data_IF_352970313200
#
_entry.id   IF_352970313200
#
_cell.length_a   1.000
_cell.length_b   1.000
_cell.length_c   1.000
_cell.angle_alpha   90.00
_cell.angle_beta   90.00
_cell.angle_gamma   90.00
#
_symmetry.space_group_name_H-M   'P 1'
#
loop_
_entity.id
_entity.type
_entity.pdbx_description
1 polymer ?
#
# COMPACT_ATOMS: atom_id res chain seq x y z
N UNK A 1 -26.78 -3.88 -1.64
CA UNK A 1 -25.51 -4.06 -0.83
C UNK A 1 -25.83 -5.05 0.52
N UNK A 2 -26.09 -6.01 0.58
CA UNK A 2 -26.60 -7.18 1.86
C UNK A 2 -25.97 -8.15 1.99
N UNK A 3 -24.49 -8.04 1.30
CA UNK A 3 -23.76 -9.09 1.05
C UNK A 3 -22.77 -9.68 2.32
N UNK A 4 -22.31 -8.55 3.14
CA UNK A 4 -21.50 -8.31 3.91
C UNK A 4 -22.43 -8.09 5.32
N UNK A 5 -22.62 -8.71 6.32
CA UNK A 5 -22.55 -8.67 7.58
C UNK A 5 -22.06 -8.07 8.64
N UNK A 6 -22.16 -7.50 9.85
CA UNK A 6 -21.20 -6.91 11.17
C UNK A 6 -20.29 -8.15 11.20
N UNK A 7 -20.54 -9.06 11.40
CA UNK A 7 -19.74 -10.75 11.64
C UNK A 7 -18.61 -10.37 10.59
N UNK A 8 -18.69 -10.52 9.25
CA UNK A 8 -18.07 -10.23 8.28
C UNK A 8 -16.56 -8.92 8.65
N UNK A 9 -17.39 -7.72 8.67
CA UNK A 9 -16.98 -6.28 8.74
C UNK A 9 -15.90 -6.62 10.06
N UNK A 10 -16.14 -7.09 11.23
CA UNK A 10 -15.54 -7.55 11.87
C UNK A 10 -13.82 -8.95 12.06
N UNK A 11 -14.54 -9.48 11.04
CA UNK A 11 -13.36 -10.10 10.74
C UNK A 11 -12.03 -9.75 9.36
N UNK A 12 -12.79 -8.68 8.72
CA UNK A 12 -12.38 -7.86 8.04
C UNK A 12 -11.29 -6.90 8.66
N UNK A 13 -11.58 -6.33 9.44
CA UNK A 13 -11.11 -5.42 10.48
C UNK A 13 -10.01 -6.14 11.33
N UNK A 14 -9.92 -7.29 11.58
CA UNK A 14 -8.66 -7.88 12.35
C UNK A 14 -7.69 -8.06 11.15
N UNK A 15 -8.40 -8.57 10.09
CA UNK A 15 -7.44 -8.77 8.96
C UNK A 15 -6.89 -7.93 8.28
N UNK A 16 -7.27 -6.80 8.02
CA UNK A 16 -6.31 -5.35 7.06
C UNK A 16 -5.42 -5.03 7.85
N UNK A 17 -4.83 -5.15 8.79
CA UNK A 17 -3.48 -4.51 8.99
C UNK A 17 -2.91 -6.54 9.42
N UNK A 18 -3.79 -7.15 10.03
CA UNK A 18 -3.17 -8.65 10.56
C UNK A 18 -3.45 -9.72 9.44
N UNK A 19 -3.09 -9.69 8.08
CA UNK A 19 -3.54 -10.39 7.22
C UNK A 19 -3.04 -12.43 7.36
N UNK A 20 -2.00 -12.20 8.29
CA UNK A 20 -1.73 -13.73 8.61
C UNK A 20 -1.71 -13.75 10.38
N UNK A 21 -3.23 -13.05 10.69
CA UNK A 21 -3.47 -13.42 12.04
C UNK A 21 -4.02 -14.93 11.93
N UNK A 22 -3.95 -15.73 13.04
CA UNK A 22 -4.12 -17.16 13.52
C UNK A 22 -5.81 -16.76 13.12
N UNK A 23 -6.85 -18.04 12.74
CA UNK A 23 -8.14 -18.09 12.50
C UNK A 23 -8.67 -18.02 14.17
N UNK A 24 -7.69 -19.07 15.22
CA UNK A 24 -8.25 -19.24 16.25
C UNK A 24 -8.50 -17.74 17.06
N UNK A 25 -7.23 -16.79 16.90
CA UNK A 25 -7.68 -15.53 17.70
C UNK A 25 -8.28 -15.03 16.95
N UNK A 26 -8.85 -14.36 15.84
CA UNK A 26 -9.89 -14.15 15.07
C UNK A 26 -11.04 -14.33 15.68
N UNK A 27 -11.01 -15.70 15.64
CA UNK A 27 -12.38 -16.46 16.42
C UNK A 27 -12.77 -15.98 17.84
N UNK A 28 -12.00 -15.70 18.66
CA UNK A 28 -11.91 -15.45 19.78
C UNK A 28 -12.06 -13.87 20.05
N UNK A 29 -11.88 -13.19 18.83
CA UNK A 29 -11.56 -11.63 18.95
C UNK A 29 -13.44 -11.52 18.19
N UNK A 30 -13.98 -12.19 17.46
CA UNK A 30 -15.61 -12.02 16.98
C UNK A 30 -16.16 -12.39 17.50
N UNK A 31 -15.68 -13.20 18.43
CA UNK A 31 -16.73 -14.43 19.24
C UNK A 31 -17.35 -15.25 18.56
N UNK A 32 -17.15 -15.86 17.56
CA UNK A 32 -17.29 -16.92 17.01
C UNK A 32 -16.72 -18.68 16.84
N UNK A 33 -17.45 -19.06 16.33
CA UNK A 33 -16.34 -20.75 16.36
C UNK A 33 -15.44 -20.28 15.19
N UNK A 34 -13.98 -21.32 15.14
CA UNK A 34 -12.99 -21.57 13.88
C UNK A 34 -13.70 -21.72 12.85
N UNK A 35 -14.07 -22.54 12.70
CA UNK A 35 -15.10 -23.19 11.17
C UNK A 35 -16.08 -21.97 10.56
N UNK A 36 -16.92 -21.29 11.53
CA UNK A 36 -17.47 -19.76 10.76
C UNK A 36 -16.72 -18.91 10.64
N UNK A 37 -15.79 -18.58 11.35
CA UNK A 37 -14.81 -17.69 11.02
C UNK A 37 -13.67 -18.29 9.56
N UNK A 38 -13.45 -19.56 9.38
CA UNK A 38 -13.35 -19.86 7.73
C UNK A 38 -14.20 -19.90 6.80
N UNK A 39 -15.17 -20.03 7.33
CA UNK A 39 -16.44 -20.40 6.21
C UNK A 39 -16.42 -18.92 5.33
N UNK A 40 -16.61 -17.97 6.76
CA UNK A 40 -16.41 -16.57 6.15
C UNK A 40 -15.59 -15.94 5.38
N UNK A 41 -14.69 -16.58 6.04
CA UNK A 41 -13.41 -15.81 4.98
C UNK A 41 -13.35 -16.27 3.52
N UNK A 42 -13.93 -17.68 3.56
CA UNK A 42 -13.41 -18.37 2.76
C UNK A 42 -15.08 -17.77 1.66
N UNK A 43 -16.23 -17.30 1.75
CA UNK A 43 -17.00 -16.41 1.13
C UNK A 43 -16.51 -15.67 1.14
N UNK A 44 -15.99 -14.57 1.99
CA UNK A 44 -15.59 -13.18 1.69
C UNK A 44 -14.48 -13.38 -0.06
N UNK A 45 -13.73 -13.80 0.09
CA UNK A 45 -12.76 -14.61 -0.94
C UNK A 45 -13.51 -14.98 -2.73
N UNK A 46 -14.57 -15.84 -1.93
CA UNK A 46 -16.06 -16.30 -3.31
C UNK A 46 -16.22 -15.01 -3.97
N UNK A 47 -16.71 -13.90 -2.92
CA UNK A 47 -17.28 -12.75 -3.57
C UNK A 47 -16.62 -11.74 -4.09
N UNK A 48 -15.38 -12.09 -4.17
CA UNK A 48 -14.20 -10.87 -4.46
C UNK A 48 -14.22 -9.68 -3.66
N UNK A 49 -14.56 -10.20 -2.43
CA UNK A 49 -14.16 -8.88 -1.34
C UNK A 49 -12.55 -9.05 -0.84
N UNK A 50 -12.36 -10.28 -0.45
CA UNK A 50 -11.06 -10.69 -0.34
C UNK A 50 -9.86 -10.63 -1.47
N UNK A 51 -9.44 -9.93 -1.99
CA UNK A 51 -8.53 -10.36 -3.44
C UNK A 51 -6.95 -11.11 -2.76
N UNK A 52 -6.79 -11.17 -1.58
CA UNK A 52 -5.31 -11.44 -1.44
C UNK A 52 -4.51 -10.89 0.19
N UNK A 53 -3.85 -11.01 0.30
CA UNK A 53 -2.81 -10.18 0.77
C UNK A 53 -1.19 -10.12 0.68
N UNK A 54 -0.81 -8.89 1.38
CA UNK A 54 0.40 -8.38 0.23
C UNK A 54 1.10 -8.08 2.18
N UNK A 55 2.60 -8.31 2.18
CA UNK A 55 3.55 -7.90 2.81
C UNK A 55 4.01 -6.27 2.42
N UNK A 56 4.04 -5.54 3.85
CA UNK A 56 4.52 -4.61 3.70
C UNK A 56 5.96 -4.70 3.93
N UNK A 57 6.99 -3.74 3.31
CA UNK A 57 8.73 -4.11 3.25
C UNK A 57 9.08 -2.36 3.87
N UNK A 58 10.10 -2.74 4.42
CA UNK A 58 10.51 -1.43 4.58
C UNK A 58 11.87 -1.26 3.73
N UNK A 59 12.11 -1.44 2.43
CA UNK A 59 13.21 -1.56 1.42
C UNK A 59 14.33 -0.74 1.84
N UNK A 60 14.22 0.76 2.01
CA UNK A 60 15.03 1.65 2.31
C UNK A 60 16.45 0.71 3.50
N UNK A 61 15.72 -0.40 4.16
CA UNK A 61 17.13 -0.52 4.92
C UNK A 61 17.77 -1.41 4.25
N UNK A 62 17.55 -1.63 3.33
CA UNK A 62 18.64 -2.61 2.38
C UNK A 62 19.27 -1.21 1.32
N UNK A 63 19.09 -0.61 1.12
CA UNK A 63 19.15 0.74 0.54
C UNK A 63 18.92 1.40 -1.24
N UNK A 64 17.44 0.47 -0.94
CA UNK A 64 16.22 0.68 -2.09
C UNK A 64 15.92 2.19 -1.73
N UNK A 65 15.29 2.88 -2.51
CA UNK A 65 14.05 4.30 -2.70
C UNK A 65 13.40 4.32 -3.79
N UNK A 66 11.99 4.62 -3.03
CA UNK A 66 11.08 4.74 -3.90
C UNK A 66 10.41 5.94 -4.75
N UNK A 67 10.75 5.74 -5.96
CA UNK A 67 10.18 6.85 -6.46
C UNK A 67 8.39 6.84 -7.57
N UNK A 68 7.85 8.05 -7.58
CA UNK A 68 6.52 8.07 -7.94
C UNK A 68 7.00 8.97 -9.44
N UNK A 69 6.33 8.21 -10.28
CA UNK A 69 6.14 8.75 -11.77
C UNK A 69 4.93 8.89 -11.92
N UNK A 70 4.20 9.97 -12.43
CA UNK A 70 3.17 10.80 -12.76
C UNK A 70 3.30 10.58 -14.40
N UNK A 71 2.76 10.09 -15.36
CA UNK A 71 2.57 10.11 -16.45
C UNK A 71 1.65 10.59 -17.41
N UNK A 72 1.53 11.24 -17.96
CA UNK A 72 0.09 11.82 -19.47
C UNK A 72 1.00 11.15 -20.37
N UNK A 73 0.17 10.91 -20.90
CA UNK A 73 0.13 9.66 -22.31
C UNK A 73 -0.76 10.50 -23.92
N UNK A 74 -0.10 10.44 -25.11
CA UNK A 74 -0.90 10.56 -25.67
C UNK A 74 -0.44 9.49 -27.15
N UNK A 75 -1.40 10.15 -28.47
CA UNK A 75 -1.17 9.44 -29.22
C UNK A 75 -1.05 7.69 -29.14
N UNK A 76 -1.53 7.13 -28.58
CA UNK A 76 -1.65 5.45 -27.88
C UNK A 76 -3.09 5.30 -28.49
N UNK A 77 -3.48 4.23 -28.84
CA UNK A 77 -4.14 3.53 -29.37
C UNK A 77 -4.55 2.23 -28.03
N UNK A 78 -5.37 1.64 -28.17
CA UNK A 78 -6.11 0.66 -27.30
C UNK A 78 -4.82 -0.32 -26.86
N UNK A 79 -4.21 -0.97 -28.02
CA UNK A 79 -3.62 -2.55 -28.21
C UNK A 79 -2.16 -1.76 -27.60
N UNK A 80 -1.60 -0.32 -28.35
CA UNK A 80 -0.32 0.00 -27.94
C UNK A 80 -0.49 0.19 -25.83
N UNK A 81 -1.42 0.84 -25.42
CA UNK A 81 -1.49 1.28 -24.42
C UNK A 81 -1.91 -0.36 -23.51
N UNK A 82 -2.22 -1.12 -24.08
CA UNK A 82 -1.89 -2.53 -22.91
C UNK A 82 -0.69 -3.24 -23.31
N UNK A 83 -0.31 -2.63 -24.51
CA UNK A 83 1.64 -3.38 -24.47
C UNK A 83 2.33 -2.39 -23.17
N UNK A 84 2.33 -0.74 -23.27
CA UNK A 84 3.01 -0.83 -22.47
C UNK A 84 2.39 -0.91 -20.86
N UNK A 85 1.15 -0.89 -20.49
CA UNK A 85 0.89 -1.35 -19.43
C UNK A 85 1.56 -2.99 -18.87
N UNK A 86 1.17 -3.81 -19.77
CA UNK A 86 2.21 -5.46 -19.57
C UNK A 86 4.09 -4.99 -19.31
N UNK A 87 4.57 -4.24 -20.15
CA UNK A 87 6.14 -4.09 -20.11
C UNK A 87 5.97 -3.06 -18.32
N UNK A 88 5.08 -1.99 -18.10
CA UNK A 88 5.45 -1.50 -16.56
C UNK A 88 5.40 -2.99 -16.03
N UNK A 89 4.22 -3.64 -16.06
CA UNK A 89 3.70 -4.63 -15.02
C UNK A 89 4.91 -5.61 -14.93
N UNK A 90 5.93 -5.94 -16.06
CA UNK A 90 6.36 -7.28 -16.46
C UNK A 90 7.90 -6.54 -15.85
N UNK A 91 8.36 -5.39 -15.43
CA UNK A 91 9.62 -4.70 -14.90
C UNK A 91 10.02 -4.76 -13.66
N UNK A 92 10.85 -5.23 -13.41
CA UNK A 92 11.70 -5.80 -12.18
C UNK A 92 11.86 -4.87 -11.03
N UNK A 93 11.87 -3.50 -11.91
CA UNK A 93 11.88 -2.43 -10.55
C UNK A 93 10.50 -1.79 -10.45
N UNK A 94 9.70 -1.64 -10.77
CA UNK A 94 8.28 -1.25 -10.45
C UNK A 94 7.58 -2.15 -9.78
N UNK A 95 6.69 -0.91 -8.35
CA UNK A 95 6.18 -2.34 -7.86
C UNK A 95 4.75 -1.93 -7.36
N UNK A 96 4.49 -0.44 -8.09
CA UNK A 96 3.38 -0.59 -8.31
C UNK A 96 2.79 0.80 -9.54
N UNK A 97 1.71 -0.24 -10.42
CA UNK A 97 1.03 0.46 -11.62
C UNK A 97 0.09 0.37 -11.66
N UNK A 98 -0.71 1.36 -11.77
CA UNK A 98 -2.21 1.90 -11.92
C UNK A 98 -2.94 3.19 -12.76
N UNK A 99 -3.72 2.65 -13.79
CA UNK A 99 -4.63 3.68 -14.10
C UNK A 99 -4.74 4.52 -13.43
N UNK A 100 -5.07 6.05 -13.87
CA UNK A 100 -5.76 7.09 -13.29
C UNK A 100 -6.14 8.02 -14.25
N UNK A 101 -7.36 9.33 -13.52
CA UNK A 101 -8.11 9.77 -14.33
C UNK A 101 -7.40 11.71 -14.51
N UNK A 102 -7.83 11.72 -15.36
CA UNK A 102 -7.73 13.65 -15.48
C UNK A 102 -6.39 14.02 -15.66
N UNK A 103 -5.25 15.16 -15.06
CA UNK A 103 -4.70 15.35 -15.87
C UNK A 103 -3.40 14.03 -16.17
N UNK A 104 -3.62 13.09 -15.60
CA UNK A 104 -2.51 12.18 -15.83
C UNK A 104 -3.26 10.67 -15.88
N UNK A 105 -2.61 10.02 -17.15
CA UNK A 105 -3.00 8.69 -17.30
C UNK A 105 -2.71 7.21 -16.57
N UNK A 106 -1.31 7.01 -15.96
CA UNK A 106 -0.71 6.11 -15.25
C UNK A 106 0.26 6.56 -14.27
N UNK A 107 0.08 6.11 -13.42
CA UNK A 107 0.83 6.42 -12.00
C UNK A 107 1.61 4.91 -12.06
N UNK A 108 3.60 4.94 -11.62
CA UNK A 108 4.28 4.18 -11.42
C UNK A 108 5.51 5.01 -10.43
N UNK A 109 5.22 3.57 -9.66
CA UNK A 109 6.06 3.54 -8.35
C UNK A 109 7.38 2.32 -8.52
N UNK A 110 8.43 3.24 -8.98
CA UNK A 110 10.15 2.88 -9.40
C UNK A 110 11.12 2.58 -7.95
N UNK A 111 11.79 1.07 -7.76
CA UNK A 111 12.52 0.85 -6.73
C UNK A 111 13.98 1.20 -7.49
N UNK A 112 15.00 2.18 -6.94
CA UNK A 112 16.36 2.04 -7.28
C UNK A 112 16.91 2.44 -5.57
N UNK A 113 18.43 2.38 -5.76
CA UNK A 113 19.37 2.23 -4.93
C UNK A 113 19.52 3.75 -4.70
N UNK A 114 19.60 4.37 -6.25
CA UNK A 114 20.08 5.79 -6.33
C UNK A 114 19.16 7.20 -7.33
N UNK A 115 19.84 8.16 -7.38
CA UNK A 115 18.69 8.81 -8.87
C UNK A 115 19.46 8.68 -9.89
N UNK A 116 21.28 7.91 -9.63
CA UNK A 116 21.21 7.40 -11.07
C UNK A 116 20.76 6.26 -11.68
N UNK A 117 20.70 5.25 -11.13
CA UNK A 117 19.83 3.92 -11.15
C UNK A 117 18.64 4.33 -11.76
N UNK A 118 17.81 4.89 -10.91
CA UNK A 118 16.44 5.35 -11.31
C UNK A 118 15.95 6.16 -12.97
N UNK A 119 17.38 7.00 -12.57
CA UNK A 119 17.39 7.58 -14.23
C UNK A 119 17.92 6.82 -15.17
N UNK A 120 18.42 5.54 -15.24
CA UNK A 120 18.69 4.33 -15.92
C UNK A 120 17.57 3.53 -16.44
N UNK A 121 16.43 3.36 -15.69
CA UNK A 121 15.85 2.81 -15.35
C UNK A 121 14.27 3.97 -16.28
N UNK A 122 13.95 4.62 -15.93
CA UNK A 122 13.72 6.07 -16.56
C UNK A 122 13.99 6.10 -18.10
N UNK A 123 15.08 6.13 -18.21
CA UNK A 123 15.61 6.09 -19.89
C UNK A 123 15.44 4.84 -20.97
N UNK A 124 14.91 3.55 -19.98
CA UNK A 124 14.87 2.47 -20.96
C UNK A 124 13.18 2.85 -21.19
N UNK A 125 12.18 3.03 -20.04
CA UNK A 125 11.18 3.92 -20.24
C UNK A 125 10.70 4.48 -21.47
N UNK A 126 11.71 5.94 -21.24
CA UNK A 126 11.58 7.01 -22.41
C UNK A 126 12.37 6.15 -23.45
N UNK A 127 13.27 5.75 -23.61
CA UNK A 127 13.94 4.70 -25.24
C UNK A 127 12.27 3.49 -26.28
N UNK A 128 11.51 3.41 -24.80
CA UNK A 128 10.69 2.05 -25.48
C UNK A 128 9.51 2.98 -25.68
N UNK A 129 8.58 3.93 -25.20
CA UNK A 129 7.65 4.61 -25.25
C UNK A 129 7.33 6.18 -25.24
N UNK A 130 8.85 6.68 -25.03
CA UNK A 130 8.68 8.16 -25.22
C UNK A 130 8.24 8.74 -26.24
N UNK A 131 7.88 8.35 -27.51
CA UNK A 131 6.89 8.67 -28.41
C UNK A 131 5.45 8.97 -27.67
N UNK A 132 5.28 8.29 -26.46
CA UNK A 132 3.68 8.31 -26.59
C UNK A 132 3.73 9.39 -25.43
N UNK A 133 5.23 9.74 -24.14
CA UNK A 133 4.57 10.17 -23.57
C UNK A 133 4.77 12.10 -23.41
N UNK A 134 3.65 12.59 -23.62
CA UNK A 134 3.48 13.86 -23.58
C UNK A 134 3.89 14.86 -22.94
N UNK A 135 4.48 14.51 -21.18
CA UNK A 135 4.52 14.82 -20.21
C UNK A 135 4.37 13.88 -18.83
N UNK A 136 5.86 14.25 -17.68
CA UNK A 136 5.74 13.46 -16.50
C UNK A 136 6.28 14.48 -15.29
N UNK A 137 6.10 13.53 -14.25
CA UNK A 137 6.78 14.35 -13.12
C UNK A 137 6.92 13.52 -11.88
N UNK A 138 7.99 13.68 -11.62
CA UNK A 138 8.22 12.52 -10.64
C UNK A 138 8.76 13.13 -9.45
N UNK A 139 8.48 12.19 -8.21
CA UNK A 139 8.19 12.19 -6.66
C UNK A 139 9.55 11.66 -6.10
N UNK A 140 9.77 11.57 -4.99
CA UNK A 140 11.01 10.87 -4.63
C UNK A 140 9.79 10.90 -3.13
N UNK A 141 10.00 9.62 -2.83
CA UNK A 141 9.35 9.20 -1.51
C UNK A 141 10.37 9.38 -0.14
N UNK A 142 10.21 10.05 1.20
CA UNK A 142 10.73 10.42 2.44
C UNK A 142 10.10 9.63 3.16
N UNK A 143 9.13 9.58 3.25
CA UNK A 143 8.34 8.63 4.65
C UNK A 143 7.00 8.26 4.18
N UNK A 144 6.44 7.06 4.49
CA UNK A 144 4.70 6.58 4.78
C UNK A 144 4.58 6.13 5.87
N UNK A 145 2.95 6.68 5.57
CA UNK A 145 2.53 6.11 6.68
C UNK A 145 1.02 5.30 6.07
N UNK A 146 0.60 4.44 6.38
CA UNK A 146 -0.15 3.47 6.22
C UNK A 146 -0.96 3.34 7.31
N UNK A 147 -2.40 3.24 7.24
CA UNK A 147 -3.35 3.50 8.17
C UNK A 147 -4.47 2.25 7.88
N UNK A 148 -4.69 1.48 8.78
CA UNK A 148 -6.14 1.01 9.05
C UNK A 148 -7.46 1.51 8.54
N UNK A 149 -8.06 0.81 7.59
CA UNK A 149 -9.46 1.18 7.08
C UNK A 149 -10.69 1.42 7.69
N UNK A 150 -10.37 2.45 8.68
CA UNK A 150 -11.35 2.72 10.29
C UNK A 150 -12.85 2.83 9.59
N UNK A 151 -13.14 2.35 8.00
CA UNK A 151 -14.76 2.63 7.93
C UNK A 151 -15.29 1.02 7.59
N UNK A 152 -14.51 0.26 7.53
CA UNK A 152 -14.88 -1.24 7.46
C UNK A 152 -16.04 -1.52 8.60
N UNK A 153 -15.89 -0.96 9.82
CA UNK A 153 -16.69 -0.87 10.87
C UNK A 153 -17.70 -0.10 10.87
N UNK A 154 -17.73 1.32 10.30
CA UNK A 154 -18.84 2.28 10.37
C UNK A 154 -19.98 2.77 9.44
N UNK A 155 -20.64 1.67 10.28
CA UNK A 155 -22.46 1.78 9.88
C UNK A 155 -22.80 2.73 10.77
N UNK A 156 -23.31 3.65 9.84
CA UNK A 156 -24.36 4.79 10.52
C UNK A 156 -25.01 5.44 11.57
N UNK A 157 -24.95 3.64 12.64
CA UNK A 157 -25.89 3.49 13.57
C UNK A 157 -25.20 3.14 14.73
N UNK A 158 -23.37 3.07 14.78
CA UNK A 158 -22.96 2.59 16.30
C UNK A 158 -22.18 4.20 16.58
N UNK A 159 -22.27 5.24 16.82
CA UNK A 159 -21.36 6.13 17.91
C UNK A 159 -20.83 5.20 18.94
N UNK A 160 -21.59 4.25 19.65
CA UNK A 160 -21.47 3.59 20.79
C UNK A 160 -20.22 2.57 21.12
N UNK A 161 -20.09 2.16 19.69
CA UNK A 161 -19.00 0.69 19.89
C UNK A 161 -17.64 1.23 19.55
N UNK A 162 -17.16 2.73 19.00
CA UNK A 162 -15.91 3.02 18.75
C UNK A 162 -15.07 3.44 20.01
N UNK A 163 -16.15 3.37 21.75
CA UNK A 163 -15.67 3.56 23.06
C UNK A 163 -15.15 2.47 23.34
N UNK A 164 -15.75 0.96 23.59
CA UNK A 164 -15.20 -0.12 23.62
C UNK A 164 -14.23 -0.57 23.17
N UNK A 165 -14.12 -0.25 21.42
CA UNK A 165 -12.79 -1.09 20.74
C UNK A 165 -11.56 -0.37 21.26
N UNK A 166 -11.21 1.25 21.47
CA UNK A 166 -10.30 1.62 21.59
C UNK A 166 -8.61 0.44 22.80
N UNK A 167 -9.74 -0.33 23.57
CA UNK A 167 -9.51 -0.88 24.79
C UNK A 167 -8.83 -1.96 24.07
N UNK A 168 -9.32 -2.48 23.18
CA UNK A 168 -9.19 -4.00 22.19
C UNK A 168 -7.70 -3.95 21.48
N UNK A 169 -7.69 -3.15 20.97
CA UNK A 169 -6.41 -2.76 20.04
C UNK A 169 -5.14 -2.39 20.68
N UNK A 170 -4.88 -2.21 22.44
CA UNK A 170 -4.16 -1.86 22.92
C UNK A 170 -2.58 -2.74 22.29
N UNK A 171 -2.69 -3.88 21.71
CA UNK A 171 -1.48 -4.63 20.94
C UNK A 171 -1.40 -4.83 19.48
N UNK A 172 -2.27 -4.34 18.51
CA UNK A 172 -2.44 -4.19 17.28
C UNK A 172 -1.45 -2.75 16.79
N UNK A 173 -0.59 -3.07 15.99
CA UNK A 173 -0.16 -1.62 15.32
C UNK A 173 -1.52 -1.06 14.45
N UNK A 174 -2.42 0.30 14.51
CA UNK A 174 -3.51 0.62 13.81
C UNK A 174 -2.72 1.27 12.20
N UNK A 175 -1.25 1.27 12.19
CA UNK A 175 -0.50 1.61 11.13
C UNK A 175 0.90 1.20 11.28
N UNK A 176 1.07 1.47 9.85
CA UNK A 176 2.71 1.15 9.32
C UNK A 176 2.97 2.34 9.21
N UNK A 177 4.93 2.62 9.39
CA UNK A 177 5.27 3.25 9.45
C UNK A 177 6.62 3.49 8.89
N UNK A 178 6.56 3.50 7.94
CA UNK A 178 8.32 3.29 7.02
C UNK A 178 9.45 4.73 7.39
N UNK A 179 9.99 4.80 8.05
CA UNK A 179 11.28 6.10 8.45
C UNK A 179 12.02 5.95 7.25
N UNK A 180 12.23 5.29 6.52
CA UNK A 180 13.26 5.15 4.94
C UNK A 180 14.65 5.66 5.61
N UNK A 181 15.30 4.69 6.56
CA UNK A 181 16.73 4.85 7.22
C UNK A 181 17.56 3.45 6.51
N UNK A 182 18.29 3.80 5.86
CA UNK A 182 19.65 2.72 5.39
C UNK A 182 19.71 2.12 7.08
N UNK A 183 20.20 0.77 7.03
CA UNK A 183 20.82 0.18 7.83
C UNK A 183 22.11 -0.66 7.12
N UNK A 184 23.07 -0.89 7.17
CA UNK A 184 24.57 -1.19 6.67
C UNK A 184 24.12 -2.39 7.08
N UNK A 185 24.37 -2.69 8.32
CA UNK A 185 24.51 -4.00 9.53
C UNK A 185 23.17 -5.01 8.68
N UNK A 186 22.19 -4.80 8.14
CA UNK A 186 21.41 -5.61 7.44
C UNK A 186 22.05 -6.17 6.45
N UNK A 187 22.65 -7.22 6.42
CA UNK A 187 22.65 -8.23 5.14
C UNK A 187 21.57 -9.65 4.82
N UNK A 188 21.19 -9.53 3.55
CA UNK A 188 20.55 -10.68 3.37
C UNK A 188 21.39 -11.87 2.32
N UNK A 189 20.94 -12.90 2.74
CA UNK A 189 21.34 -14.25 1.60
C UNK A 189 20.65 -14.46 0.77
N UNK A 190 20.78 -15.59 0.19
CA UNK A 190 20.22 -15.81 -1.54
C UNK A 190 18.74 -16.13 -0.54
N UNK A 191 18.62 -17.15 0.52
CA UNK A 191 17.40 -17.57 1.13
C UNK A 191 16.79 -16.88 1.85
N UNK A 192 16.82 -15.45 2.37
CA UNK A 192 16.33 -14.55 2.69
C UNK A 192 15.16 -13.58 1.38
N UNK A 193 16.34 -13.73 0.60
CA UNK A 193 15.42 -13.15 -0.99
C UNK A 193 14.45 -13.93 -1.03
N UNK A 194 14.30 -15.43 -1.32
CA UNK A 194 13.78 -16.48 -1.75
C UNK A 194 12.57 -16.20 -0.83
N UNK A 195 12.30 -16.12 0.17
CA UNK A 195 11.57 -16.23 1.54
C UNK A 195 11.01 -14.89 1.09
N UNK A 196 11.83 -13.42 0.97
CA UNK A 196 10.87 -12.43 0.64
C UNK A 196 10.05 -12.05 -0.44
N UNK A 197 10.76 -12.97 -1.64
CA UNK A 197 9.77 -12.96 -2.83
C UNK A 197 8.77 -13.79 -2.98
N UNK A 198 8.57 -14.92 -1.87
CA UNK A 198 7.72 -16.00 -1.96
C UNK A 198 6.21 -15.21 -0.90
N UNK A 199 6.82 -14.13 0.09
CA UNK A 199 5.76 -13.22 0.69
C UNK A 199 4.88 -11.90 0.31
N UNK A 200 6.12 -11.79 -0.73
CA UNK A 200 5.46 -10.89 -2.16
C UNK A 200 4.65 -11.42 -2.71
N UNK A 201 4.66 -12.37 -2.67
CA UNK A 201 3.90 -12.72 -4.46
C UNK A 201 2.43 -13.38 -3.66
N UNK A 202 2.58 -14.06 -2.08
CA UNK A 202 1.37 -13.92 -1.48
C UNK A 202 1.58 -14.01 0.06
N UNK A 203 1.35 -12.88 0.50
CA UNK A 203 1.72 -12.79 2.49
C UNK A 203 0.95 -13.99 3.07
N UNK A 204 0.01 -14.48 2.27
CA UNK A 204 -0.42 -15.94 3.63
C UNK A 204 0.13 -16.67 2.94
N UNK A 205 1.52 -17.31 2.10
CA UNK A 205 1.87 -18.43 2.29
C UNK A 205 2.25 -18.76 3.44
N UNK A 206 1.65 -20.40 4.17
CA UNK A 206 2.27 -20.99 5.53
C UNK A 206 4.05 -20.79 5.76
N UNK A 207 4.63 -21.29 6.58
CA UNK A 207 6.06 -21.69 6.77
C UNK A 207 6.14 -23.05 5.82
N UNK A 208 5.31 -24.01 5.64
CA UNK A 208 5.68 -25.06 5.21
C UNK A 208 5.84 -24.92 3.76
N UNK A 209 5.08 -24.14 3.29
CA UNK A 209 4.83 -24.01 1.89
C UNK A 209 6.25 -23.44 1.17
N UNK A 210 6.41 -21.87 2.06
CA UNK A 210 7.82 -21.32 1.98
C UNK A 210 8.94 -22.75 1.98
N UNK A 211 8.78 -23.13 2.65
CA UNK A 211 9.99 -24.26 3.18
C UNK A 211 10.30 -25.14 2.15
N UNK A 212 9.12 -25.81 1.32
CA UNK A 212 9.20 -26.59 -0.11
C UNK A 212 9.36 -25.80 -0.94
N UNK A 213 9.61 -24.75 -1.31
CA UNK A 213 10.16 -24.16 -2.22
C UNK A 213 11.54 -23.34 -1.79
N UNK A 214 11.64 -23.12 -1.10
CA UNK A 214 13.18 -22.80 -0.25
C UNK A 214 14.37 -23.89 0.20
N UNK A 215 13.73 -25.34 0.38
CA UNK A 215 14.38 -26.41 0.12
C UNK A 215 14.89 -26.19 1.61
N UNK A 216 14.08 -25.97 2.90
CA UNK A 216 14.45 -25.57 4.76
C UNK A 216 13.59 -26.28 5.27
N UNK A 217 13.61 -26.42 6.46
CA UNK A 217 12.97 -26.69 7.39
C UNK A 217 12.02 -25.49 7.34
N UNK A 218 10.61 -26.23 7.65
CA UNK A 218 9.59 -25.08 8.78
C UNK A 218 9.87 -24.30 9.93
N UNK A 219 10.71 -24.72 10.73
CA UNK A 219 11.09 -24.20 11.76
C UNK A 219 12.65 -23.09 11.60
N UNK A 220 13.20 -23.31 10.23
CA UNK A 220 14.36 -22.59 9.47
C UNK A 220 13.57 -21.46 9.41
N UNK A 221 12.43 -21.52 8.49
CA UNK A 221 11.90 -20.24 7.37
C UNK A 221 11.33 -19.85 8.58
N UNK A 222 10.46 -19.96 9.89
CA UNK A 222 9.74 -19.54 10.50
C UNK A 222 10.87 -18.34 11.19
N UNK A 223 12.33 -19.10 11.94
CA UNK A 223 13.14 -18.54 12.25
C UNK A 223 13.67 -17.09 11.40
N UNK A 224 13.76 -17.35 10.57
CA UNK A 224 14.44 -16.21 9.36
C UNK A 224 13.40 -15.19 9.26
N UNK A 225 12.01 -15.63 9.16
CA UNK A 225 10.78 -14.63 9.19
C UNK A 225 10.75 -13.52 10.43
N UNK A 226 10.69 -14.06 11.20
CA UNK A 226 10.87 -13.42 12.72
C UNK A 226 12.07 -12.93 12.82
N UNK A 227 13.39 -13.33 11.96
CA UNK A 227 14.45 -12.26 12.58
C UNK A 227 13.98 -11.26 11.48
N UNK A 228 13.61 -11.13 10.15
CA UNK A 228 13.33 -10.36 8.99
C UNK A 228 11.78 -9.39 9.61
N UNK A 229 11.48 -9.77 9.98
CA UNK A 229 10.35 -8.86 11.25
C UNK A 229 10.98 -8.23 12.46
N UNK A 230 11.62 -8.79 12.94
CA UNK A 230 12.73 -8.10 14.24
C UNK A 230 13.09 -6.86 13.85
N UNK A 231 14.26 -6.97 12.69
CA UNK A 231 15.10 -6.37 12.27
C UNK A 231 14.34 -5.09 11.39
N UNK A 232 12.87 -5.31 11.45
CA UNK A 232 12.20 -3.79 10.65
C UNK A 232 11.73 -4.51 9.30
N UNK A 233 12.77 -5.11 8.64
CA UNK A 233 12.60 -5.17 7.16
C UNK A 233 10.95 -5.48 6.78
N UNK A 234 10.42 -6.50 7.11
CA UNK A 234 9.21 -7.37 7.28
C UNK A 234 8.49 -6.10 8.73
N UNK A 235 7.65 -4.91 8.26
CA UNK A 235 6.43 -4.22 8.86
C UNK A 235 5.26 -4.87 9.31
N UNK A 236 4.70 -6.00 8.29
CA UNK A 236 3.29 -6.13 8.49
C UNK A 236 3.12 -7.15 7.24
N UNK A 237 1.63 -7.56 7.16
CA UNK A 237 0.72 -8.16 6.44
C UNK A 237 -0.33 -7.65 6.21
N UNK A 238 -0.97 -6.90 5.21
CA UNK A 238 -2.08 -6.49 4.51
C UNK A 238 -2.75 -6.98 3.82
N UNK A 239 -4.27 -7.18 4.41
CA UNK A 239 -5.62 -7.37 3.17
C UNK A 239 -5.42 -6.63 1.66
N UNK A 240 -5.59 -7.38 1.29
CA UNK A 240 -5.74 -6.77 -0.13
C UNK A 240 -7.22 -7.24 -0.42
N UNK A 241 -8.31 -5.91 -0.53
CA UNK A 241 -9.39 -5.87 -0.65
C UNK A 241 -9.96 -4.70 -1.97
N UNK A 242 -10.92 -5.05 -2.62
CA UNK A 242 -11.28 -4.04 -3.41
C UNK A 242 -12.18 -2.80 -2.78
N UNK A 243 -11.62 -1.69 -2.85
CA UNK A 243 -12.51 -0.84 -1.81
C UNK A 243 -14.01 -0.68 -2.56
N UNK A 244 -13.85 -0.76 -4.28
CA UNK A 244 -15.52 -0.49 -4.95
C UNK A 244 -16.66 -1.87 -4.19
N UNK A 245 -16.14 -2.74 -4.12
CA UNK A 245 -16.63 -4.01 -3.51
C UNK A 245 -17.35 -3.59 -2.09
N UNK A 246 -16.85 -2.53 -1.07
CA UNK A 246 -18.31 -1.61 -0.04
C UNK A 246 -18.31 -0.64 -0.75
N UNK A 247 -18.60 -0.14 -1.84
CA UNK A 247 -19.15 0.67 -1.94
C UNK A 247 -18.35 2.14 -1.80
N UNK A 248 -17.02 1.77 -2.57
CA UNK A 248 -16.44 3.07 -2.05
C UNK A 248 -15.36 3.28 -3.74
N UNK A 249 -14.78 4.64 -3.93
CA UNK A 249 -14.25 4.82 -5.19
C UNK A 249 -12.42 5.39 -3.72
N UNK A 250 -11.77 5.12 -4.72
CA UNK A 250 -10.48 5.18 -4.63
C UNK A 250 -10.11 6.74 -4.99
N UNK A 251 -9.14 7.53 -4.54
CA UNK A 251 -8.43 8.84 -5.12
C UNK A 251 -7.18 9.20 -4.49
N UNK A 252 -6.49 9.86 -5.41
CA UNK A 252 -4.77 10.05 -5.05
C UNK A 252 -5.15 11.96 -5.20
N UNK A 253 -4.95 12.20 -4.25
CA UNK A 253 -4.55 13.73 -3.41
C UNK A 253 -3.35 14.06 -3.22
N UNK A 254 -2.74 15.03 -4.00
CA UNK A 254 -1.77 15.56 -4.27
C UNK A 254 -1.40 16.54 -3.93
N UNK A 255 -1.14 17.36 -2.61
CA UNK A 255 -0.67 18.23 -2.19
C UNK A 255 0.08 18.87 -2.44
N UNK A 256 0.43 20.47 -3.26
CA UNK A 256 1.51 21.13 -2.99
C UNK A 256 1.60 22.27 -2.29
N UNK A 257 2.42 22.16 -0.88
CA UNK A 257 2.81 22.43 0.15
C UNK A 257 3.89 23.24 0.32
N UNK A 258 3.67 24.62 0.51
CA UNK A 258 4.68 25.73 0.63
C UNK A 258 5.00 25.85 2.26
N UNK A 259 6.01 26.40 2.51
CA UNK A 259 6.32 27.09 4.05
C UNK A 259 5.95 26.07 5.45
N UNK A 260 6.58 24.46 4.98
CA UNK A 260 5.95 23.56 5.82
C UNK A 260 6.87 23.42 7.24
N UNK A 261 5.99 24.25 7.90
CA UNK A 261 6.56 23.99 9.57
C UNK A 261 6.34 22.86 10.09
N UNK A 262 7.15 22.42 10.63
CA UNK A 262 7.10 20.75 11.04
C UNK A 262 6.06 20.89 11.94
N UNK A 263 5.58 21.58 12.58
CA UNK A 263 4.52 21.48 13.63
C UNK A 263 3.02 21.28 12.75
N UNK A 264 3.21 22.20 11.24
CA UNK A 264 2.03 22.14 10.76
C UNK A 264 1.91 20.78 9.85
N UNK A 265 2.94 20.28 9.54
CA UNK A 265 3.08 18.99 8.71
C UNK A 265 2.70 17.82 10.02
N UNK A 266 3.13 17.80 11.21
CA UNK A 266 2.67 16.94 11.95
C UNK A 266 0.86 17.20 12.19
N UNK A 267 0.76 18.34 12.59
CA UNK A 267 -1.01 18.47 12.30
C UNK A 267 -1.91 17.97 11.11
N UNK A 268 -0.84 17.82 9.72
CA UNK A 268 -1.56 17.32 8.37
C UNK A 268 -1.94 15.63 8.65
N UNK A 269 -0.50 15.22 9.25
CA UNK A 269 -0.03 14.09 9.14
C UNK A 269 -0.90 13.45 10.20
N UNK A 270 -1.41 13.87 11.51
CA UNK A 270 -1.99 13.52 12.62
C UNK A 270 -3.75 13.44 11.98
N UNK A 271 -4.33 14.70 10.91
CA UNK A 271 -5.65 14.95 10.76
C UNK A 271 -5.47 13.50 9.72
N UNK A 272 -4.97 13.46 8.95
CA UNK A 272 -5.15 11.78 7.79
C UNK A 272 -5.23 11.06 8.67
N UNK A 273 -4.32 10.70 10.01
CA UNK A 273 -4.63 9.66 10.65
C UNK A 273 -5.71 9.16 11.82
N UNK A 274 -6.58 10.62 11.60
CA UNK A 274 -7.62 10.63 11.92
C UNK A 274 -8.83 10.07 11.19
N UNK A 275 -8.33 11.00 10.22
CA UNK A 275 -9.87 10.43 9.14
C UNK A 275 -9.93 9.48 8.55
N UNK A 276 -11.15 9.18 8.36
CA UNK A 276 -11.73 7.33 7.97
C UNK A 276 -11.19 7.25 6.71
N UNK A 277 -11.65 8.26 5.72
CA UNK A 277 -11.11 7.87 4.34
C UNK A 277 -9.95 7.81 4.00
N UNK A 278 -8.97 8.81 4.68
CA UNK A 278 -7.62 8.68 4.23
C UNK A 278 -6.78 7.05 4.87
N UNK A 279 -6.16 6.37 3.61
CA UNK A 279 -5.69 5.53 4.05
C UNK A 279 -4.08 5.44 3.59
N UNK A 280 -3.29 6.00 3.22
CA UNK A 280 -1.46 6.18 3.14
C UNK A 280 -1.38 7.64 3.40
N UNK A 281 -0.51 8.03 3.24
CA UNK A 281 0.02 9.48 3.35
C UNK A 281 1.58 9.40 3.30
N UNK A 282 2.30 9.53 2.07
CA UNK A 282 3.28 9.72 1.12
C UNK A 282 3.79 11.17 1.52
N UNK A 283 4.92 11.26 2.02
CA UNK A 283 5.93 12.93 2.07
C UNK A 283 7.01 12.82 0.75
N UNK A 284 7.04 13.58 0.14
CA UNK A 284 7.89 13.85 -1.05
C UNK A 284 8.63 14.55 -1.12
N UNK A 285 9.64 14.33 -2.03
CA UNK A 285 10.45 15.61 -2.86
C UNK A 285 10.50 15.63 -3.78
N UNK A 286 9.67 17.30 -4.47
CA UNK A 286 8.49 17.19 -5.83
C UNK A 286 8.08 18.51 -5.72
N UNK A 287 7.21 18.25 -6.60
CA UNK A 287 5.88 19.84 -6.63
C UNK A 287 5.41 19.22 -5.36
N UNK A 288 4.71 17.72 -5.30
CA UNK A 288 3.79 17.94 -4.63
C UNK A 288 4.39 16.99 -3.32
N UNK A 289 4.61 17.72 -2.34
CA UNK A 289 5.31 17.46 -1.44
C UNK A 289 4.35 16.17 0.02
N UNK A 290 3.03 16.49 -0.02
CA UNK A 290 2.35 15.38 0.39
C UNK A 290 1.16 14.20 -0.62
N UNK A 291 1.41 13.42 -0.59
CA UNK A 291 0.20 12.62 -1.07
C UNK A 291 -0.64 11.49 -0.06
N UNK A 292 -2.32 12.05 -0.42
CA UNK A 292 -2.75 11.11 0.10
C UNK A 292 -3.44 10.56 -0.76
N UNK A 293 -3.40 9.12 -0.24
CA UNK A 293 -4.84 7.61 -0.66
C UNK A 293 -6.09 8.03 0.17
N UNK A 294 -7.33 8.38 -0.40
CA UNK A 294 -8.29 8.45 -0.27
C UNK A 294 -9.05 7.15 -0.79
N UNK A 295 -9.91 6.53 0.28
CA UNK A 295 -11.27 5.59 -0.20
C UNK A 295 -12.24 6.26 0.31
N UNK A 296 -13.05 6.74 -0.63
CA UNK A 296 -14.62 7.48 0.17
C UNK A 296 -15.64 6.63 -0.41
N UNK A 297 -16.95 6.96 0.20
CA UNK A 297 -18.28 6.29 -0.65
C UNK A 297 -18.63 7.06 -1.63
N UNK A 298 -18.59 8.36 -1.99
CA UNK A 298 -18.73 8.96 -3.05
C UNK A 298 -18.11 10.06 -3.43
N UNK A 299 -18.47 10.55 -4.80
CA UNK A 299 -18.12 12.10 -4.69
C UNK A 299 -18.11 13.41 -4.12
N UNK A 300 -19.09 13.26 -3.52
CA UNK A 300 -20.11 14.46 -2.39
C UNK A 300 -18.84 14.39 -0.82
N UNK A 301 -19.15 13.15 -0.36
CA UNK A 301 -17.85 12.72 0.61
C UNK A 301 -16.17 13.10 0.26
N UNK A 302 -15.63 13.24 -0.98
CA UNK A 302 -14.71 13.73 -1.38
C UNK A 302 -14.54 14.87 -1.25
N UNK A 303 -15.47 15.56 -2.12
CA UNK A 303 -15.67 17.15 -1.81
C UNK A 303 -15.74 17.48 -0.46
N UNK A 304 -16.62 16.69 0.56
CA UNK A 304 -16.13 17.04 1.93
C UNK A 304 -14.90 17.35 2.57
N UNK A 305 -14.18 16.11 2.15
CA UNK A 305 -13.08 15.91 2.39
C UNK A 305 -11.91 17.30 1.72
N UNK A 306 -12.03 17.51 0.60
CA UNK A 306 -11.60 18.44 0.09
C UNK A 306 -11.32 19.63 0.78
N UNK A 307 -12.94 19.95 1.45
CA UNK A 307 -13.13 21.26 1.85
C UNK A 307 -12.70 21.42 3.13
N UNK A 308 -12.77 20.58 3.89
CA UNK A 308 -12.00 20.22 5.48
C UNK A 308 -10.35 20.51 5.23
N UNK A 309 -9.90 19.91 4.32
CA UNK A 309 -8.91 19.92 4.57
C UNK A 309 -8.04 21.53 4.09
N UNK A 310 -8.42 22.13 2.84
CA UNK A 310 -8.42 23.62 2.71
C UNK A 310 -8.71 24.29 3.68
N UNK A 311 -9.97 24.07 4.43
CA UNK A 311 -10.28 25.12 5.26
C UNK A 311 -9.22 25.23 6.61
N UNK A 312 -8.75 23.80 6.76
CA UNK A 312 -8.02 23.59 8.01
C UNK A 312 -6.42 23.97 7.50
N UNK A 313 -5.85 24.06 6.44
CA UNK A 313 -4.59 24.16 5.70
C UNK A 313 -4.26 25.00 4.99
N UNK A 314 -5.33 26.16 4.69
CA UNK A 314 -5.28 26.91 3.87
C UNK A 314 -4.19 27.95 3.62
N UNK A 315 -3.09 28.22 4.75
CA UNK A 315 -2.31 28.71 5.28
C UNK A 315 -0.87 28.01 4.94
N UNK A 316 -0.51 26.89 4.33
CA UNK A 316 0.17 25.56 4.23
C UNK A 316 -0.11 25.22 2.49
N UNK A 317 -1.35 25.27 2.09
CA UNK A 317 -1.44 24.19 0.95
C UNK A 317 -1.55 25.70 0.15
N UNK A 318 -0.80 25.48 -1.40
CA UNK A 318 -0.92 26.59 -1.93
C UNK A 318 -2.14 26.30 -3.41
N UNK A 319 -1.93 24.94 -3.70
CA UNK A 319 -3.06 23.85 -4.48
C UNK A 319 -2.23 22.50 -4.48
N UNK A 320 -3.66 21.99 -4.92
CA UNK A 320 -3.61 20.58 -5.62
C UNK A 320 -4.26 20.30 -6.59
N UNK A 321 -3.85 18.87 -6.83
CA UNK A 321 -4.41 17.66 -7.62
C UNK A 321 -4.84 16.94 -7.13
N UNK A 322 -6.17 16.26 -7.84
CA UNK A 322 -6.51 14.95 -7.37
C UNK A 322 -7.08 14.01 -8.72
N UNK A 323 -6.91 12.73 -8.39
CA UNK A 323 -7.02 11.65 -9.65
C UNK A 323 -7.81 10.92 -8.98
N UNK A 324 -9.02 10.03 -9.84
CA UNK A 324 -9.15 8.70 -9.15
C UNK A 324 -8.51 7.73 -10.00
N UNK A 325 -8.55 6.38 -8.79
CA UNK A 325 -7.87 5.62 -9.22
C UNK A 325 -8.66 4.44 -9.84
N UNK A 326 -8.46 4.25 -11.09
CA UNK A 326 -9.02 3.47 -11.88
C UNK A 326 -8.82 1.78 -11.79
N UNK A 327 -8.00 1.18 -11.80
CA UNK A 327 -7.18 0.03 -12.20
C UNK A 327 -5.64 -0.04 -11.56
N UNK A 328 -5.61 -0.80 -10.48
CA UNK A 328 -4.62 -1.33 -9.74
C UNK A 328 -3.62 -2.71 -10.91
N UNK A 329 -2.79 -1.98 -11.58
CA UNK A 329 -2.41 -3.26 -12.66
C UNK A 329 -1.41 -4.17 -11.83
N UNK A 330 -0.39 -3.54 -11.30
CA UNK A 330 0.47 -4.14 -10.31
C UNK A 330 0.38 -3.67 -8.80
N UNK A 331 0.82 -4.64 -8.01
CA UNK A 331 1.22 -4.12 -6.32
C UNK A 331 2.08 -5.09 -6.33
N UNK A 332 3.43 -5.15 -5.94
CA UNK A 332 4.26 -5.87 -5.81
C UNK A 332 5.27 -5.47 -4.74
N UNK A 333 4.99 -5.11 -3.34
CA UNK A 333 6.04 -4.33 -2.61
C UNK A 333 7.76 -5.16 -2.57
N UNK A 334 7.86 -6.20 -2.78
CA UNK A 334 9.17 -6.47 -3.23
C UNK A 334 9.60 -7.28 -5.03
N UNK A 335 9.72 -6.34 -6.07
CA UNK A 335 10.05 -6.75 -7.36
C UNK A 335 11.20 -7.44 -7.55
N UNK A 336 11.87 -7.44 -6.29
CA UNK A 336 13.61 -7.42 -6.26
C UNK A 336 13.77 -8.89 -6.68
N UNK A 337 12.73 -9.93 -6.12
CA UNK A 337 13.18 -11.08 -6.30
C UNK A 337 13.81 -11.74 -7.57
N UNK A 338 14.43 -11.41 -8.70
CA UNK A 338 14.92 -11.46 -10.05
C UNK A 338 16.42 -10.72 -9.35
N UNK A 339 16.73 -9.90 -8.84
CA UNK A 339 17.98 -9.07 -8.91
C UNK A 339 19.12 -10.19 -7.98
N UNK A 340 20.04 -10.24 -8.56
CA UNK A 340 21.31 -10.77 -7.70
C UNK A 340 21.71 -9.60 -6.65
N UNK A 341 21.84 -10.18 -5.74
CA UNK A 341 22.61 -9.04 -5.01
C UNK A 341 23.87 -8.94 -5.48
N UNK A 342 24.30 -7.25 -5.19
CA UNK A 342 26.39 -6.94 -5.76
C UNK A 342 26.48 -8.20 -4.09
N UNK A 343 27.73 -8.86 -4.66
CA UNK A 343 28.68 -9.37 -3.62
C UNK A 343 29.39 -8.48 -2.92
N UNK A 344 28.45 -8.29 -1.56
CA UNK A 344 29.79 -7.55 -0.79
C UNK A 344 30.88 -7.57 -0.84
#
# INVERSE_FOLDING_TARGET
MNQIDQKDRRILQQLDMHARLPINEIAKNVQCSREIVEYRIQRLHKLGIISGAHTIFDLDLIGYRSFRLLLRLFKLNKEEKERFIHYLITHHHTWWVASIGGRWDIIINVLAKDASQFNHIFEEFVTRYGQYIQEYEILTYINIHDYARKYILSHKSEKKDQIQHSKLNSKSSSQFYHPMQYNPHLSLDTTDLHILTQLANNAQHSYTQIAEEVGLTRNAIKARIHSLEKNGLILGYRLSFHPSKFGRSSYLLLLNINNLKQERERELITFAKFNSSIIFVVKHIGKYRITFECEVENEYHFHELLSEIRDRFNDIIIDFDFFPIFYDHKINYFPLGNISLPKI
#
